data_IF_680508712171
#
_entry.id   IF_680508712171
#
_cell.length_a   1.000
_cell.length_b   1.000
_cell.length_c   1.000
_cell.angle_alpha   90.00
_cell.angle_beta   90.00
_cell.angle_gamma   90.00
#
_symmetry.space_group_name_H-M   'P 1'
#
loop_
_entity.id
_entity.type
_entity.pdbx_description
1 polymer ?
#
# COMPACT_ATOMS: atom_id res chain seq x y z
N UNK A 1 14.41 -6.21 -10.87
CA UNK A 1 12.94 -6.08 -10.87
C UNK A 1 12.30 -4.76 -11.85
N UNK A 2 12.56 -3.57 -10.80
CA UNK A 2 12.14 -2.39 -11.45
C UNK A 2 11.70 -2.33 -13.41
N UNK A 3 13.12 -2.39 -14.11
CA UNK A 3 12.48 -2.52 -15.82
C UNK A 3 11.97 -3.66 -15.88
N UNK A 4 11.50 -4.51 -15.29
CA UNK A 4 10.38 -5.47 -15.92
C UNK A 4 9.01 -4.91 -15.41
N UNK A 5 8.87 -4.64 -13.67
CA UNK A 5 7.78 -4.26 -13.62
C UNK A 5 7.43 -3.30 -14.57
N UNK A 6 7.94 -2.27 -14.98
CA UNK A 6 7.97 -1.28 -15.65
C UNK A 6 7.48 -1.44 -17.17
N UNK A 7 7.81 -2.78 -18.17
CA UNK A 7 8.12 -3.57 -19.17
C UNK A 7 6.43 -3.80 -19.32
N UNK A 8 6.24 -4.26 -18.14
CA UNK A 8 4.56 -4.94 -17.98
C UNK A 8 3.83 -4.06 -17.65
N UNK A 9 3.87 -2.81 -17.81
CA UNK A 9 2.56 -1.93 -18.09
C UNK A 9 2.03 -2.31 -16.23
N UNK A 10 2.48 -2.06 -15.03
CA UNK A 10 2.08 -1.88 -14.02
C UNK A 10 1.59 -0.78 -14.00
N UNK A 11 0.31 -0.78 -13.32
CA UNK A 11 -0.54 0.46 -13.25
C UNK A 11 -0.81 1.24 -11.53
N UNK A 12 -0.31 -0.07 -10.28
CA UNK A 12 -0.08 0.32 -9.01
C UNK A 12 0.21 -1.14 -8.78
N UNK A 13 0.39 -0.91 -7.18
CA UNK A 13 0.83 -2.42 -6.50
C UNK A 13 0.48 -2.25 -5.26
N UNK A 14 0.37 -3.31 -4.91
CA UNK A 14 -0.35 -3.41 -2.72
C UNK A 14 0.98 -3.73 -2.34
N UNK A 15 1.53 -3.17 -1.75
CA UNK A 15 2.87 -4.00 -0.31
C UNK A 15 2.49 -5.28 0.19
N UNK A 16 3.18 -6.18 0.25
CA UNK A 16 3.38 -7.21 0.80
C UNK A 16 4.24 -7.46 1.89
N UNK A 17 4.45 -8.81 2.03
CA UNK A 17 5.46 -9.14 3.64
C UNK A 17 6.51 -8.73 3.33
N UNK A 18 7.01 -9.51 2.71
CA UNK A 18 8.52 -9.63 1.74
C UNK A 18 8.79 -8.41 1.09
N UNK A 19 8.17 -7.54 0.79
CA UNK A 19 8.55 -5.82 0.39
C UNK A 19 9.49 -5.33 1.80
N UNK A 20 9.30 -5.79 2.26
CA UNK A 20 9.85 -5.14 4.04
C UNK A 20 11.22 -6.22 4.56
N UNK A 21 11.13 -6.67 3.43
CA UNK A 21 12.56 -8.12 4.44
C UNK A 21 13.56 -7.09 4.43
N UNK A 22 13.96 -5.92 3.28
CA UNK A 22 14.98 -5.42 3.47
C UNK A 22 14.65 -3.84 4.03
N UNK A 23 14.15 -3.72 4.91
CA UNK A 23 13.48 -2.38 5.60
C UNK A 23 13.11 -0.99 5.17
N UNK A 24 11.92 -0.53 5.57
CA UNK A 24 11.30 0.34 5.03
C UNK A 24 12.00 1.26 3.98
N UNK A 25 12.85 1.81 4.48
CA UNK A 25 14.00 2.97 3.72
C UNK A 25 13.99 2.64 2.44
N UNK A 26 14.30 1.10 2.30
CA UNK A 26 14.99 0.66 1.09
C UNK A 26 14.02 0.48 0.39
N UNK A 27 12.50 -0.22 0.69
CA UNK A 27 11.39 -0.15 0.16
C UNK A 27 11.11 0.87 -0.51
N UNK A 28 11.08 2.51 0.23
CA UNK A 28 10.65 3.58 0.22
C UNK A 28 11.75 4.17 -1.32
N UNK A 29 12.65 3.77 -1.44
CA UNK A 29 13.60 4.21 -2.52
C UNK A 29 13.03 3.59 -3.48
N UNK A 30 13.31 1.85 -3.17
CA UNK A 30 12.69 1.16 -4.14
C UNK A 30 11.11 1.97 -5.32
N UNK A 31 10.20 1.95 -4.27
CA UNK A 31 9.01 2.43 -4.55
C UNK A 31 9.09 3.96 -5.87
N UNK A 32 9.88 4.58 -4.76
CA UNK A 32 10.34 5.77 -5.53
C UNK A 32 10.80 6.07 -6.91
N UNK A 33 11.42 4.93 -7.20
CA UNK A 33 12.13 4.48 -8.35
C UNK A 33 10.79 3.77 -9.02
N UNK A 34 9.98 3.22 -8.86
CA UNK A 34 8.76 3.04 -10.09
C UNK A 34 8.00 3.87 -10.56
N UNK A 35 7.16 4.12 -11.72
CA UNK A 35 6.19 4.68 -11.83
C UNK A 35 5.12 5.14 -11.65
N UNK A 36 4.31 3.59 -10.60
CA UNK A 36 3.01 3.65 -10.51
C UNK A 36 3.26 4.10 -9.09
N UNK A 37 2.18 3.76 -8.10
CA UNK A 37 1.74 4.02 -6.65
C UNK A 37 1.90 2.71 -6.31
N UNK A 38 2.49 2.70 -4.79
CA UNK A 38 2.26 1.30 -4.15
C UNK A 38 1.33 2.04 -3.18
N UNK A 39 0.49 0.96 -3.01
CA UNK A 39 -0.80 0.95 -1.82
C UNK A 39 -0.69 0.02 -0.28
N UNK A 40 -0.94 0.48 0.73
CA UNK A 40 -1.22 0.07 2.09
C UNK A 40 -2.44 0.81 2.29
N UNK A 41 -3.70 0.36 2.60
CA UNK A 41 -4.44 1.39 3.03
C UNK A 41 -4.87 0.81 4.57
N UNK A 42 -4.57 0.00 5.17
CA UNK A 42 -5.10 -0.45 6.72
C UNK A 42 -3.88 -0.69 7.28
N UNK A 43 -2.36 -0.27 7.52
CA UNK A 43 -1.54 -0.22 7.98
C UNK A 43 -0.53 1.42 8.40
N UNK A 44 -0.59 1.73 9.74
CA UNK A 44 -0.48 2.91 9.75
C UNK A 44 1.37 2.87 10.62
N UNK A 45 1.60 3.61 10.52
CA UNK A 45 3.06 3.84 10.64
C UNK A 45 2.93 5.27 12.06
N UNK A 46 3.09 4.28 14.00
CA UNK A 46 3.13 5.13 14.48
C UNK A 46 3.35 6.52 15.20
N UNK A 47 4.95 6.26 14.06
CA UNK A 47 5.90 7.23 14.07
C UNK A 47 5.30 8.52 13.30
N UNK A 48 4.61 8.50 12.55
CA UNK A 48 4.47 9.43 11.40
C UNK A 48 3.24 9.83 11.17
N UNK A 49 1.81 8.48 11.64
CA UNK A 49 0.49 8.48 11.68
C UNK A 49 0.22 8.39 10.47
N UNK A 50 0.93 7.93 9.44
CA UNK A 50 0.65 8.00 7.88
C UNK A 50 0.64 6.58 7.55
N UNK A 51 0.29 6.68 6.29
CA UNK A 51 0.31 4.67 5.89
C UNK A 51 2.29 4.44 5.66
N UNK A 52 2.07 3.55 6.17
CA UNK A 52 3.40 2.71 6.22
C UNK A 52 4.36 2.98 5.35
N UNK A 53 5.24 2.91 4.90
CA UNK A 53 6.63 3.38 4.16
C UNK A 53 6.20 3.84 2.78
N UNK A 54 5.25 5.08 2.99
CA UNK A 54 5.18 6.01 2.29
C UNK A 54 4.10 5.55 1.31
N UNK A 55 3.19 4.72 1.66
CA UNK A 55 2.20 4.13 0.47
C UNK A 55 1.19 4.90 0.43
N UNK A 56 0.50 4.52 -0.80
CA UNK A 56 -0.81 5.85 -0.64
C UNK A 56 -2.08 4.94 -0.25
N UNK A 57 -3.02 5.54 0.51
CA UNK A 57 -4.32 4.78 0.89
C UNK A 57 -4.96 4.43 0.02
N UNK A 58 -5.12 5.26 -1.10
CA UNK A 58 -5.74 4.90 -2.18
C UNK A 58 -5.30 5.82 -3.58
N UNK A 59 -5.87 4.55 -4.93
CA UNK A 59 -5.83 5.33 -6.36
C UNK A 59 -6.79 5.68 -6.88
N UNK A 60 -6.94 6.65 -8.01
CA UNK A 60 -8.17 6.28 -8.38
C UNK A 60 -7.61 6.96 -10.07
N UNK A 61 -7.56 5.67 -11.12
CA UNK A 61 -7.86 5.62 -12.53
C UNK A 61 -8.65 6.28 -13.51
N UNK A 62 -8.12 6.54 -14.49
CA UNK A 62 -9.24 6.70 -15.49
C UNK A 62 -8.89 5.89 -16.81
N UNK A 63 -9.99 5.17 -17.59
CA UNK A 63 -10.19 4.64 -18.50
C UNK A 63 -10.78 4.85 -19.09
N UNK A 64 -11.07 5.00 -20.66
CA UNK A 64 -11.84 5.86 -21.46
C UNK A 64 -13.30 5.96 -20.99
N UNK A 65 -13.07 6.74 -20.18
CA UNK A 65 -14.20 7.72 -19.04
C UNK A 65 -14.93 6.90 -17.99
N UNK A 66 -14.31 5.46 -17.76
CA UNK A 66 -14.14 4.80 -16.95
C UNK A 66 -13.68 5.29 -15.31
N UNK A 67 -13.92 5.67 -14.23
CA UNK A 67 -13.15 5.89 -12.67
C UNK A 67 -12.91 4.46 -12.08
N UNK A 68 -11.68 4.05 -11.74
CA UNK A 68 -11.35 2.72 -10.86
C UNK A 68 -10.88 3.00 -10.18
N UNK A 69 -11.70 2.95 -8.73
CA UNK A 69 -11.12 3.44 -7.54
C UNK A 69 -10.42 2.12 -6.45
N UNK A 70 -9.11 2.28 -6.28
CA UNK A 70 -8.15 1.02 -5.99
C UNK A 70 -8.17 1.18 -4.48
N UNK A 71 -7.74 0.19 -3.91
CA UNK A 71 -7.15 -0.07 -2.23
C UNK A 71 -6.47 -0.85 -2.02
N UNK A 72 -5.00 -0.99 -1.28
CA UNK A 72 -4.58 -2.14 -1.06
C UNK A 72 -4.33 -2.43 0.16
N UNK A 73 -4.67 -3.97 0.61
CA UNK A 73 -4.87 -4.07 2.41
C UNK A 73 -4.33 -5.37 2.28
N UNK A 74 -3.60 -5.75 3.40
CA UNK A 74 -2.92 -6.49 4.03
C UNK A 74 -3.66 -7.11 5.31
N UNK A 75 -3.52 -8.46 5.10
CA UNK A 75 -4.00 -9.23 6.60
C UNK A 75 -3.27 -8.58 8.05
N UNK A 76 -3.52 -8.90 9.29
CA UNK A 76 -3.28 -8.71 10.46
C UNK A 76 -2.13 -9.75 10.80
N UNK A 77 -1.95 -10.89 10.30
CA UNK A 77 -0.92 -12.20 11.10
C UNK A 77 0.13 -11.95 10.35
N UNK A 78 0.16 -11.18 8.45
CA UNK A 78 1.34 -10.65 7.93
C UNK A 78 2.21 -9.93 9.03
N UNK A 79 1.38 -8.89 9.66
CA UNK A 79 2.18 -7.71 10.56
C UNK A 79 3.18 -8.75 11.49
N UNK A 80 2.91 -9.98 12.25
CA UNK A 80 3.65 -10.90 12.76
C UNK A 80 4.88 -11.66 12.15
N UNK A 81 4.94 -11.57 10.87
CA UNK A 81 6.26 -12.01 9.70
C UNK A 81 6.89 -10.71 9.02
N UNK A 82 7.10 -9.78 9.74
CA UNK A 82 7.70 -8.84 9.06
C UNK A 82 8.89 -8.81 10.14
N UNK A 83 9.99 -8.55 8.73
CA UNK A 83 11.67 -9.13 9.43
C UNK A 83 11.69 -7.74 10.44
N UNK A 84 11.33 -6.76 9.85
CA UNK A 84 12.33 -5.54 10.18
C UNK A 84 11.42 -4.71 11.14
N UNK A 85 10.49 -4.41 11.19
CA UNK A 85 9.07 -3.92 11.51
C UNK A 85 9.10 -4.04 12.98
N UNK A 86 9.02 -3.71 14.17
CA UNK A 86 8.39 -4.02 15.20
C UNK A 86 6.37 -4.31 15.06
N UNK A 87 5.89 -5.12 15.86
CA UNK A 87 4.17 -4.92 15.60
C UNK A 87 3.71 -3.53 16.28
N UNK A 88 4.53 -3.47 17.25
CA UNK A 88 4.07 -2.17 18.40
C UNK A 88 4.35 -0.79 17.85
N UNK A 89 5.31 -0.73 16.83
CA UNK A 89 5.55 0.47 15.91
C UNK A 89 4.50 0.60 14.91
N UNK A 90 3.34 -0.03 14.82
CA UNK A 90 2.79 -0.04 13.42
C UNK A 90 1.22 0.04 14.18
N UNK A 91 0.32 0.58 13.94
CA UNK A 91 -0.96 0.35 14.09
C UNK A 91 -2.29 -0.59 12.59
N UNK A 92 -2.64 -1.68 12.53
CA UNK A 92 -3.25 -2.70 12.11
C UNK A 92 -4.88 -2.03 12.15
N UNK A 93 -5.04 -1.88 11.06
CA UNK A 93 -7.18 -1.53 10.81
C UNK A 93 -7.49 -2.80 10.00
N UNK A 94 -8.47 -2.89 10.89
CA UNK A 94 -9.33 -5.00 10.06
C UNK A 94 -9.53 -4.31 8.52
N UNK A 95 -9.11 -5.34 7.91
CA UNK A 95 -9.16 -4.64 6.28
C UNK A 95 -10.88 -4.24 5.76
N UNK A 96 -11.50 -5.59 6.28
CA UNK A 96 -13.08 -5.43 6.01
C UNK A 96 -13.44 -4.00 6.32
N UNK A 97 -13.14 -3.33 7.57
CA UNK A 97 -13.40 -2.31 7.87
C UNK A 97 -13.23 -1.17 7.28
N UNK A 98 -11.78 -1.31 7.34
CA UNK A 98 -11.21 -0.43 6.51
C UNK A 98 -11.33 -0.23 4.90
N UNK A 99 -11.36 -1.42 4.44
CA UNK A 99 -11.88 -1.22 3.39
C UNK A 99 -13.30 -0.94 2.92
N UNK A 100 -14.53 -0.96 3.39
CA UNK A 100 -15.60 -0.87 3.51
C UNK A 100 -15.86 0.74 3.56
N UNK A 101 -15.24 1.30 4.83
CA UNK A 101 -15.35 2.80 4.66
C UNK A 101 -14.65 3.12 3.49
N UNK A 102 -13.34 2.91 2.54
CA UNK A 102 -13.05 3.58 1.60
C UNK A 102 -13.52 3.21 0.52
N UNK A 103 -14.09 2.50 0.19
CA UNK A 103 -14.90 2.11 -1.15
C UNK A 103 -16.29 2.82 -1.11
N UNK A 104 -16.74 3.32 0.22
CA UNK A 104 -18.20 4.12 0.35
C UNK A 104 -17.14 5.77 0.33
N UNK A 105 -16.26 6.04 0.61
CA UNK A 105 -15.63 7.41 0.11
C UNK A 105 -14.96 7.50 -1.09
N UNK A 106 -14.63 6.32 -1.91
CA UNK A 106 -14.47 6.41 -3.51
C UNK A 106 -15.62 5.88 -4.27
N UNK A 107 -16.32 5.93 -3.98
CA UNK A 107 -18.14 6.09 -4.44
C UNK A 107 -18.10 7.34 -4.91
N UNK A 108 -18.36 8.44 -3.78
CA UNK A 108 -18.64 9.48 -4.15
C UNK A 108 -17.71 10.68 -4.45
N UNK A 109 -16.46 10.15 -5.31
CA UNK A 109 -15.17 10.80 -5.73
C UNK A 109 -15.59 10.71 -7.68
#
# INVERSE_FOLDING_TARGET
MIPVLESCGVHCACYGNHDFDFGVDNLMDFARRTSFPWLISNVLDNGTSAPLADGKVTCVMNRNGIKFGIIGLVEEEWLATLATIDPEDVTYIDFVTEGRKLAKQLKDK
#
